data_IF_383288050287
#
_entry.id   IF_383288050287
#
_cell.length_a   1.000
_cell.length_b   1.000
_cell.length_c   1.000
_cell.angle_alpha   90.00
_cell.angle_beta   90.00
_cell.angle_gamma   90.00
#
_symmetry.space_group_name_H-M   'P 1'
#
loop_
_entity.id
_entity.type
_entity.pdbx_description
1 polymer ?
#
# COMPACT_ATOMS: atom_id res chain seq x y z
N UNK A 1 3.26 -15.12 -4.86
CA UNK A 1 1.53 -15.45 -4.59
C UNK A 1 1.57 -15.75 -2.98
N UNK A 2 0.99 -14.40 -2.28
CA UNK A 2 0.89 -14.39 -0.67
C UNK A 2 0.29 -13.38 -0.75
N UNK A 3 0.24 -12.13 -1.13
CA UNK A 3 -0.64 -10.78 -1.30
C UNK A 3 -2.07 -11.04 -1.22
N UNK A 4 -2.06 -11.94 -1.96
CA UNK A 4 -3.59 -12.43 -2.51
C UNK A 4 -4.14 -13.07 -1.25
N UNK A 5 -3.63 -14.00 -0.84
CA UNK A 5 -4.13 -15.43 -0.02
C UNK A 5 -4.19 -14.63 1.36
N UNK A 6 -4.29 -13.86 1.58
CA UNK A 6 -4.77 -13.13 2.77
C UNK A 6 -5.94 -12.21 2.45
N UNK A 7 -5.80 -11.60 1.18
CA UNK A 7 -6.79 -10.67 0.56
C UNK A 7 -8.08 -11.78 1.04
N UNK A 8 -7.91 -12.69 0.28
CA UNK A 8 -8.90 -13.85 0.28
C UNK A 8 -9.09 -14.54 1.46
N UNK A 9 -8.06 -14.50 2.76
CA UNK A 9 -8.86 -15.21 4.21
C UNK A 9 -9.84 -14.10 3.98
N UNK A 10 -9.90 -12.93 4.43
CA UNK A 10 -10.90 -11.96 4.70
C UNK A 10 -12.51 -12.45 4.40
N UNK A 11 -12.29 -13.02 3.35
CA UNK A 11 -13.66 -13.29 2.15
C UNK A 11 -14.01 -14.68 2.23
N UNK A 12 -13.21 -15.48 2.48
CA UNK A 12 -13.75 -16.97 2.28
C UNK A 12 -12.56 -18.21 3.75
N UNK A 13 -12.94 -18.50 4.51
CA UNK A 13 -12.51 -19.70 5.20
C UNK A 13 -12.62 -21.04 3.93
N UNK A 14 -11.77 -22.16 3.60
CA UNK A 14 -11.66 -22.71 3.23
C UNK A 14 -9.30 -22.53 2.33
N UNK A 15 -9.01 -23.36 3.45
CA UNK A 15 -7.68 -24.14 2.58
C UNK A 15 -7.10 -23.68 1.61
N UNK A 16 -5.57 -23.20 1.94
CA UNK A 16 -4.51 -24.24 1.36
C UNK A 16 -3.59 -23.70 0.25
N UNK A 17 -2.34 -23.50 0.69
CA UNK A 17 -1.32 -23.39 0.38
C UNK A 17 -0.46 -22.14 0.47
N UNK A 18 0.55 -21.62 0.60
CA UNK A 18 1.13 -20.82 0.85
C UNK A 18 2.88 -20.62 1.09
N UNK A 19 3.46 -19.91 0.02
CA UNK A 19 5.19 -19.78 0.15
C UNK A 19 5.55 -18.61 -0.58
N UNK A 20 5.28 -18.05 -1.87
CA UNK A 20 6.34 -16.91 -2.35
C UNK A 20 6.02 -15.79 -2.39
N UNK A 21 4.99 -14.89 -1.98
CA UNK A 21 5.23 -13.50 -1.63
C UNK A 21 5.00 -12.79 -0.53
N UNK A 22 4.96 -13.64 0.86
CA UNK A 22 5.10 -13.38 2.39
C UNK A 22 6.92 -13.40 2.50
N UNK A 23 7.61 -13.70 1.99
CA UNK A 23 9.28 -13.15 2.02
C UNK A 23 9.38 -12.09 1.21
N UNK A 24 9.03 -11.23 0.33
CA UNK A 24 9.28 -9.93 -0.05
C UNK A 24 8.70 -8.92 0.79
N UNK A 25 7.47 -9.12 1.52
CA UNK A 25 6.75 -7.98 2.54
C UNK A 25 7.23 -8.39 3.97
N UNK A 26 7.29 -9.80 4.26
CA UNK A 26 7.97 -10.25 5.57
C UNK A 26 8.97 -10.52 5.71
N UNK A 27 9.67 -10.95 4.38
CA UNK A 27 10.96 -11.91 5.54
C UNK A 27 12.25 -10.35 4.88
N UNK A 28 11.82 -9.47 4.76
CA UNK A 28 13.18 -8.56 4.64
C UNK A 28 13.17 -8.07 6.64
N UNK A 29 13.98 -8.61 7.05
CA UNK A 29 13.93 -8.85 8.62
C UNK A 29 13.93 -7.36 9.20
N UNK A 30 14.23 -6.05 8.19
CA UNK A 30 14.31 -4.53 8.18
C UNK A 30 13.20 -4.59 8.66
N UNK A 31 11.89 -5.18 8.26
CA UNK A 31 10.42 -4.59 8.69
C UNK A 31 9.65 -4.49 9.93
N UNK A 32 10.39 -3.99 11.25
CA UNK A 32 9.73 -3.24 12.06
C UNK A 32 9.77 -1.91 11.84
N UNK A 33 8.77 -1.44 10.68
CA UNK A 33 8.70 0.01 9.86
C UNK A 33 8.51 0.83 10.89
N UNK A 34 7.72 0.93 12.03
CA UNK A 34 7.48 1.75 12.98
C UNK A 34 8.64 1.78 14.05
N UNK A 35 9.92 0.64 13.89
CA UNK A 35 10.83 1.18 14.86
C UNK A 35 11.81 1.21 14.60
N UNK A 36 12.37 0.97 13.35
CA UNK A 36 13.59 1.55 12.74
C UNK A 36 13.74 2.99 12.06
N UNK A 37 12.83 2.94 11.35
CA UNK A 37 12.78 4.28 10.12
C UNK A 37 12.30 5.71 11.61
N UNK A 38 11.44 5.00 12.94
CA UNK A 38 11.29 5.93 13.41
C UNK A 38 12.22 6.78 14.24
N UNK A 39 13.03 5.84 15.12
CA UNK A 39 14.18 5.57 15.69
C UNK A 39 15.25 6.14 15.01
N UNK A 40 15.62 6.29 13.90
CA UNK A 40 16.47 7.36 12.90
C UNK A 40 16.09 8.35 13.44
N UNK A 41 17.27 8.20 14.54
CA UNK A 41 17.02 10.10 15.03
C UNK A 41 17.60 11.13 14.15
N UNK A 42 18.46 10.72 13.50
CA UNK A 42 18.90 11.57 12.05
C UNK A 42 18.47 11.61 10.99
N UNK A 43 17.51 12.90 10.81
CA UNK A 43 16.78 13.34 9.90
C UNK A 43 17.43 13.70 8.57
N UNK A 44 18.69 14.09 8.75
CA UNK A 44 19.50 13.60 6.93
C UNK A 44 19.31 12.25 6.52
N UNK A 45 19.24 11.30 7.51
CA UNK A 45 19.14 9.60 6.61
C UNK A 45 17.78 9.88 5.95
N UNK A 46 16.77 9.93 6.97
CA UNK A 46 15.45 10.17 6.55
C UNK A 46 15.36 10.54 5.68
N UNK A 47 15.59 12.33 5.19
CA UNK A 47 15.74 12.82 4.00
C UNK A 47 16.01 12.23 2.96
N UNK A 48 17.41 11.53 2.71
CA UNK A 48 17.88 10.56 2.32
C UNK A 48 17.31 9.58 1.49
N UNK A 49 16.55 8.40 2.60
CA UNK A 49 15.38 7.56 2.16
C UNK A 49 14.37 7.99 1.65
N UNK A 50 13.99 9.06 1.84
CA UNK A 50 13.39 9.85 1.26
C UNK A 50 13.30 9.94 -0.58
N UNK A 51 14.20 11.01 -0.25
CA UNK A 51 15.00 11.31 -1.73
C UNK A 51 14.46 9.94 -3.03
N UNK A 52 15.73 8.78 -2.46
CA UNK A 52 16.06 7.35 -3.12
C UNK A 52 14.60 6.96 -3.42
N UNK A 53 13.49 6.71 -2.79
CA UNK A 53 12.21 6.47 -2.77
C UNK A 53 11.18 7.35 -3.68
N UNK A 54 12.02 8.47 -3.98
CA UNK A 54 11.32 9.14 -5.01
C UNK A 54 10.30 10.23 -4.12
N UNK A 55 10.19 10.28 -2.89
CA UNK A 55 9.13 10.96 -2.21
C UNK A 55 9.85 12.18 -1.48
N UNK A 56 8.81 13.17 -1.94
CA UNK A 56 9.26 14.75 -1.74
C UNK A 56 9.56 15.24 -0.35
N UNK A 57 9.73 14.83 0.71
CA UNK A 57 9.77 14.93 1.72
C UNK A 57 9.62 13.75 2.56
N UNK A 58 10.50 13.64 3.94
CA UNK A 58 11.05 12.60 4.67
C UNK A 58 8.92 12.45 6.11
N UNK A 59 8.68 13.52 5.76
CA UNK A 59 7.22 13.65 6.69
C UNK A 59 6.40 12.97 6.12
N UNK A 60 6.11 12.54 4.72
CA UNK A 60 5.20 11.81 3.77
C UNK A 60 5.50 10.54 3.81
N UNK A 61 6.87 9.96 3.63
CA UNK A 61 6.74 8.72 3.92
C UNK A 61 6.83 8.48 5.67
N UNK A 62 6.97 9.00 6.10
CA UNK A 62 6.71 8.78 7.78
C UNK A 62 5.46 8.48 7.67
N UNK A 63 4.37 8.99 7.12
CA UNK A 63 2.90 9.29 7.29
C UNK A 63 2.74 7.82 6.53
N UNK A 64 3.13 7.82 5.36
CA UNK A 64 3.18 5.83 4.97
C UNK A 64 3.29 4.99 5.46
N UNK A 65 4.38 5.04 6.31
CA UNK A 65 5.42 3.68 6.44
C UNK A 65 4.12 3.27 8.18
N UNK A 66 3.96 4.91 8.48
CA UNK A 66 2.88 4.40 9.88
C UNK A 66 1.21 3.86 9.37
N UNK A 67 0.85 4.27 8.08
CA UNK A 67 -0.15 3.50 7.68
C UNK A 67 -0.10 2.13 7.09
N UNK A 68 1.09 1.69 6.52
CA UNK A 68 1.08 0.56 5.92
C UNK A 68 1.33 -0.16 7.06
N UNK A 69 1.99 0.00 8.60
CA UNK A 69 2.26 -0.65 9.78
C UNK A 69 1.22 -1.20 10.38
N UNK A 70 -0.04 -0.24 10.25
CA UNK A 70 -1.88 -0.41 10.82
C UNK A 70 -2.10 -1.49 9.92
N UNK A 71 -1.89 -0.99 8.29
CA UNK A 71 -2.79 -2.25 7.48
C UNK A 71 -2.46 -3.70 7.56
N UNK A 72 -0.19 -3.60 7.69
CA UNK A 72 -0.21 -4.79 7.93
C UNK A 72 -0.61 -5.66 9.19
N UNK A 73 -0.51 -4.88 10.04
CA UNK A 73 -1.02 -5.38 11.85
C UNK A 73 -2.61 -5.86 11.68
N UNK A 74 -3.48 -5.59 10.56
CA UNK A 74 -4.97 -5.69 10.49
C UNK A 74 -4.88 -6.75 9.70
N UNK A 75 -3.83 -6.67 8.86
CA UNK A 75 -3.81 -8.27 8.05
C UNK A 75 -3.49 -9.68 8.65
N UNK A 76 -2.16 -9.18 9.49
CA UNK A 76 -1.12 -10.54 10.55
C UNK A 76 -3.01 -10.49 11.31
N UNK A 77 -3.88 -9.67 12.17
CA UNK A 77 -4.56 -9.97 12.77
C UNK A 77 -5.75 -10.75 12.21
N UNK A 78 -5.98 -10.81 11.00
CA UNK A 78 -7.15 -11.52 9.93
C UNK A 78 -8.49 -10.45 10.01
N UNK A 79 -8.32 -9.36 10.40
CA UNK A 79 -9.27 -8.75 10.79
C UNK A 79 -9.72 -8.01 8.29
N UNK A 80 -10.97 -7.97 8.83
CA UNK A 80 -11.28 -6.99 7.63
C UNK A 80 -10.92 -5.35 7.52
N UNK A 81 -10.70 -6.03 6.13
CA UNK A 81 -9.67 -4.51 5.46
C UNK A 81 -11.03 -3.64 4.13
N UNK A 82 -11.84 -4.09 3.31
CA UNK A 82 -11.73 -3.50 2.88
C UNK A 82 -12.87 -2.22 2.32
N UNK A 83 -13.78 -2.58 3.51
CA UNK A 83 -14.37 -1.53 3.78
C UNK A 83 -13.73 -1.02 5.35
N UNK A 84 -13.10 -0.86 5.61
CA UNK A 84 -12.44 -0.67 6.64
C UNK A 84 -12.54 1.06 6.79
N UNK A 85 -12.06 1.76 8.15
CA UNK A 85 -11.98 3.19 8.27
C UNK A 85 -10.46 2.78 9.31
N UNK A 86 -9.93 3.18 8.36
CA UNK A 86 -8.10 3.26 9.11
C UNK A 86 -7.70 4.45 9.88
N UNK A 87 -7.50 4.33 11.07
CA UNK A 87 -7.36 5.51 11.96
C UNK A 87 -6.13 6.40 11.55
N UNK A 88 -4.69 5.75 10.59
CA UNK A 88 -3.55 6.24 10.24
C UNK A 88 -4.27 6.63 8.69
N UNK A 89 -4.13 8.18 8.27
CA UNK A 89 -4.00 8.87 6.96
C UNK A 89 -3.08 8.71 6.64
N UNK A 90 -3.11 7.65 5.39
CA UNK A 90 -1.69 8.09 4.60
C UNK A 90 -1.59 9.88 4.29
N UNK A 91 -0.54 10.81 4.16
CA UNK A 91 -0.66 11.94 4.11
C UNK A 91 -0.40 12.16 2.28
N UNK A 92 -1.23 12.51 0.78
CA UNK A 92 -0.93 12.44 -0.03
C UNK A 92 -0.11 13.90 -0.97
N UNK A 93 0.73 13.83 -1.62
CA UNK A 93 1.81 14.91 -1.95
C UNK A 93 0.76 15.74 -3.40
N UNK A 94 0.61 16.67 -3.66
CA UNK A 94 -0.35 17.17 -4.60
C UNK A 94 0.71 16.98 -5.82
N UNK A 95 2.20 16.77 -5.67
CA UNK A 95 2.85 16.32 -6.44
C UNK A 95 3.99 15.63 -6.62
N UNK A 96 4.15 14.46 -7.04
CA UNK A 96 4.73 13.42 -7.04
C UNK A 96 6.26 13.89 -8.67
N UNK A 97 8.07 13.46 -8.08
CA UNK A 97 8.81 13.50 -9.23
C UNK A 97 8.28 11.97 -10.17
N UNK A 98 7.68 10.99 -9.67
CA UNK A 98 6.97 9.83 -10.78
C UNK A 98 5.59 9.63 -11.01
N UNK A 99 5.18 8.81 -11.63
CA UNK A 99 3.75 8.47 -12.27
C UNK A 99 2.81 8.69 -11.18
N UNK A 100 2.07 9.48 -10.73
CA UNK A 100 0.76 10.00 -9.31
C UNK A 100 -0.45 10.01 -9.58
N UNK A 101 -1.34 10.29 -8.65
CA UNK A 101 -2.93 10.29 -8.71
C UNK A 101 -2.84 11.56 -8.97
N UNK A 102 -3.50 11.62 -9.99
CA UNK A 102 -3.83 13.60 -9.99
C UNK A 102 -4.92 13.93 -9.31
N UNK A 103 -6.36 12.70 -8.45
CA UNK A 103 -7.03 13.64 -7.70
C UNK A 103 -6.57 13.04 -6.79
N UNK A 104 -6.08 14.27 -5.48
CA UNK A 104 -5.86 14.13 -4.29
C UNK A 104 -7.12 14.35 -3.57
N UNK A 105 -8.34 14.54 -3.50
CA UNK A 105 -9.11 14.59 -2.82
C UNK A 105 -9.77 13.19 -3.09
N UNK A 106 -8.73 12.12 -2.33
CA UNK A 106 -9.48 11.07 -2.01
C UNK A 106 -10.27 10.88 -0.64
N UNK A 107 -10.71 9.39 -0.53
CA UNK A 107 -11.55 9.70 1.33
C UNK A 107 -10.05 8.79 1.99
N UNK A 108 -8.82 9.40 2.47
CA UNK A 108 -7.79 9.56 3.13
C UNK A 108 -8.08 7.98 3.81
N UNK A 109 -8.96 7.89 4.93
CA UNK A 109 -9.21 6.75 6.09
C UNK A 109 -9.52 5.63 5.59
N UNK A 110 -10.01 5.39 3.97
CA UNK A 110 -9.97 4.04 3.13
C UNK A 110 -8.54 3.36 2.60
N UNK A 111 -9.12 2.05 1.79
CA UNK A 111 -7.54 1.24 1.70
C UNK A 111 -7.24 2.29 0.23
N UNK A 112 -7.80 2.81 -0.33
CA UNK A 112 -6.96 3.14 -1.74
C UNK A 112 -6.25 3.99 -1.47
N UNK A 113 -6.10 4.60 -0.37
CA UNK A 113 -5.30 5.82 -0.51
C UNK A 113 -3.92 5.42 0.11
N UNK A 114 -4.01 3.85 0.62
CA UNK A 114 -3.04 3.34 1.37
C UNK A 114 -2.36 2.47 0.04
N UNK A 115 -3.26 2.00 -0.73
CA UNK A 115 -2.87 1.22 -1.85
C UNK A 115 -1.77 2.29 -3.09
N UNK A 116 -2.58 3.23 -3.02
CA UNK A 116 -1.36 4.06 -3.34
C UNK A 116 -0.52 4.53 -3.31
N UNK A 117 -0.52 4.56 -1.79
CA UNK A 117 1.02 4.79 -1.44
C UNK A 117 2.37 3.52 -1.74
N UNK A 118 1.28 2.05 -1.22
CA UNK A 118 2.05 1.27 -1.65
C UNK A 118 2.94 1.01 -2.89
N UNK A 119 1.61 1.28 -4.04
CA UNK A 119 2.30 1.17 -5.54
C UNK A 119 3.31 2.04 -5.51
N UNK A 120 3.49 3.16 -5.12
CA UNK A 120 4.51 3.73 -5.89
C UNK A 120 5.29 3.81 -5.46
N UNK A 121 5.82 3.08 -3.69
CA UNK A 121 6.36 2.52 -3.31
C UNK A 121 7.57 1.50 -4.33
N UNK A 122 6.48 0.56 -4.40
CA UNK A 122 6.72 -0.87 -5.01
C UNK A 122 7.42 -0.09 -6.57
N UNK A 123 7.14 1.03 -7.21
CA UNK A 123 7.85 0.87 -8.39
C UNK A 123 9.15 1.95 -8.32
N UNK A 124 8.82 2.56 -7.59
CA UNK A 124 10.23 3.09 -6.70
C UNK A 124 11.24 2.26 -6.24
N UNK A 125 10.89 0.89 -5.39
CA UNK A 125 11.99 -0.20 -5.22
C UNK A 125 12.10 -0.96 -6.50
N UNK A 126 11.10 -1.57 -6.76
CA UNK A 126 11.16 -2.65 -7.78
C UNK A 126 10.36 -2.51 -9.03
N UNK A 127 11.25 -1.81 -10.27
CA UNK A 127 9.87 -1.32 -11.87
C UNK A 127 9.51 -2.14 -12.42
N UNK A 128 9.96 -3.50 -12.07
CA UNK A 128 9.33 -4.70 -12.89
C UNK A 128 8.38 -5.97 -11.95
N UNK A 129 8.04 -4.80 -10.89
CA UNK A 129 7.10 -5.69 -9.22
C UNK A 129 5.45 -5.94 -10.40
N UNK A 130 4.64 -6.69 -10.07
CA UNK A 130 3.70 -7.33 -10.24
C UNK A 130 2.56 -6.68 -9.47
N UNK A 131 2.70 -5.73 -8.85
CA UNK A 131 1.31 -5.47 -7.72
C UNK A 131 0.61 -4.78 -8.57
N UNK A 132 0.53 -3.96 -9.73
CA UNK A 132 -0.41 -3.74 -9.92
C UNK A 132 -1.84 -4.61 -10.59
N UNK A 133 -1.03 -5.36 -11.49
CA UNK A 133 -1.36 -6.50 -12.36
C UNK A 133 -2.13 -7.40 -10.88
N UNK A 134 -1.72 -7.79 -9.89
CA UNK A 134 -2.08 -8.82 -8.76
C UNK A 134 -3.06 -8.10 -8.10
N UNK A 135 -3.69 -6.97 -8.07
CA UNK A 135 -4.28 -5.44 -7.44
C UNK A 135 -5.33 -6.20 -8.23
N UNK A 136 -5.25 -5.71 -9.51
CA UNK A 136 -6.09 -6.03 -10.85
C UNK A 136 -6.88 -7.36 -10.91
N UNK A 137 -6.44 -8.29 -10.92
CA UNK A 137 -6.54 -9.83 -11.05
C UNK A 137 -7.51 -10.08 -9.54
N UNK A 138 -7.05 -9.28 -8.32
CA UNK A 138 -7.78 -9.61 -7.55
C UNK A 138 -9.26 -8.88 -7.48
N UNK A 139 -9.35 -8.24 -7.99
CA UNK A 139 -10.80 -7.02 -8.10
C UNK A 139 -11.98 -7.72 -9.32
N UNK A 140 -10.81 -8.47 -10.29
CA UNK A 140 -11.92 -9.00 -11.27
C UNK A 140 -12.04 -10.51 -11.05
N UNK A 141 -11.64 -11.18 -9.54
CA UNK A 141 -11.64 -12.48 -9.23
C UNK A 141 -13.09 -12.36 -8.36
N UNK A 142 -12.88 -10.93 -7.65
CA UNK A 142 -14.13 -10.69 -6.47
C UNK A 142 -15.44 -9.69 -7.43
N UNK A 143 -16.45 -10.08 -8.21
CA UNK A 143 -16.94 -8.77 -8.94
C UNK A 143 -17.92 -8.51 -7.69
N UNK A 144 -17.98 -9.22 -6.37
CA UNK A 144 -19.14 -8.59 -5.78
C UNK A 144 -18.87 -7.28 -4.81
N UNK A 145 -17.25 -7.50 -4.48
CA UNK A 145 -16.81 -6.46 -4.00
C UNK A 145 -17.03 -4.90 -4.43
N UNK A 146 -17.59 -3.98 -3.75
CA UNK A 146 -17.84 -2.95 -3.95
C UNK A 146 -15.86 -1.97 -3.64
N UNK A 147 -15.75 -1.31 -5.09
CA UNK A 147 -14.40 -0.58 -4.50
C UNK A 147 -14.53 1.11 -4.37
N UNK A 148 -16.32 1.35 -4.69
CA UNK A 148 -16.31 2.32 -4.13
C UNK A 148 -16.46 2.88 -2.36
N UNK A 149 -16.91 1.73 -2.22
CA UNK A 149 -16.95 1.04 -0.14
C UNK A 149 -15.36 1.37 -0.15
N UNK A 150 -14.49 0.88 -0.66
CA UNK A 150 -13.40 1.07 -0.39
C UNK A 150 -12.55 2.06 -1.00
N UNK A 151 -12.86 2.90 -1.25
CA UNK A 151 -12.43 4.42 -1.59
C UNK A 151 -11.82 4.82 -3.16
N UNK A 152 -12.27 4.09 -3.73
CA UNK A 152 -11.65 4.20 -5.37
C UNK A 152 -12.74 5.30 -6.03
N UNK A 153 -11.74 6.13 -6.61
CA UNK A 153 -12.53 6.84 -6.99
C UNK A 153 -13.12 6.10 -9.31
N UNK A 154 -14.01 6.50 -9.40
CA UNK A 154 -14.80 5.95 -11.13
C UNK A 154 -13.57 5.65 -11.68
N UNK A 155 -13.00 6.70 -12.21
CA UNK A 155 -11.62 6.63 -13.33
C UNK A 155 -10.44 6.63 -12.87
N UNK A 156 -10.37 5.75 -11.49
CA UNK A 156 -9.26 5.40 -10.91
C UNK A 156 -8.31 4.73 -11.90
N UNK A 157 -8.34 3.62 -12.78
CA UNK A 157 -7.81 2.93 -13.37
C UNK A 157 -6.98 4.00 -14.67
N UNK A 158 -7.44 5.63 -14.99
CA UNK A 158 -7.20 5.95 -15.99
C UNK A 158 -6.17 6.82 -15.33
N UNK A 159 -5.59 6.71 -13.56
CA UNK A 159 -4.75 7.43 -12.85
C UNK A 159 -3.13 7.36 -13.57
N UNK A 160 -2.44 8.07 -13.89
CA UNK A 160 -0.78 7.87 -14.40
C UNK A 160 -0.49 6.28 -13.22
N UNK A 161 -0.81 6.97 -12.06
CA UNK A 161 -0.06 5.42 -11.45
C UNK A 161 -0.68 4.39 -11.47
N UNK A 162 -1.68 3.84 -11.83
CA UNK A 162 -2.48 2.69 -12.18
C UNK A 162 -2.28 2.35 -13.64
N UNK A 163 -1.96 3.20 -14.28
CA UNK A 163 -1.48 2.88 -16.08
C UNK A 163 -0.43 2.02 -16.32
N UNK A 164 -0.02 1.27 -17.30
CA UNK A 164 1.59 0.52 -17.32
C UNK A 164 2.32 1.34 -18.02
#
# INVERSE_FOLDING_TARGET
>A
MFFLLHLIYSFSAIRGNTQSLFYAIISYPFLNPKLEYYNLSDKALKKQIAQDLNVPQHLYLESWIKSITVLRNCIAHHARIWNRRFPNMPQLPKRMPKAWIGNTRLPMMKLYAQLCCIAYLQNSIHPDNTFKQNLFALLEAHPNVDVKAMGFPANWREEPLWKD
#
